data_IF_898506679456
#
_entry.id   IF_898506679456
#
_cell.length_a   1.000
_cell.length_b   1.000
_cell.length_c   1.000
_cell.angle_alpha   90.00
_cell.angle_beta   90.00
_cell.angle_gamma   90.00
#
_symmetry.space_group_name_H-M   'P 1'
#
loop_
_entity.id
_entity.type
_entity.pdbx_description
1 polymer ?
#
# COMPACT_ATOMS: atom_id res chain seq x y z
N UNK A 1 -11.85 8.52 -11.58
CA UNK A 1 -11.26 9.41 -12.48
C UNK A 1 -11.22 8.64 -14.06
N UNK A 2 -10.45 7.53 -14.25
CA UNK A 2 -10.28 7.26 -15.29
C UNK A 2 -11.78 6.39 -16.03
N UNK A 3 -12.25 5.82 -14.83
CA UNK A 3 -13.67 4.88 -15.09
C UNK A 3 -14.95 6.70 -16.14
N UNK A 4 -14.61 7.69 -15.67
CA UNK A 4 -15.34 8.45 -15.67
C UNK A 4 -14.96 9.74 -16.92
N UNK A 5 -13.62 9.62 -17.21
CA UNK A 5 -12.88 10.31 -18.46
C UNK A 5 -12.21 9.60 -19.45
N UNK A 6 -11.58 8.05 -19.40
CA UNK A 6 -11.09 7.55 -20.01
C UNK A 6 -11.41 6.00 -20.48
N UNK A 7 -12.43 5.62 -19.77
CA UNK A 7 -12.69 4.04 -20.16
C UNK A 7 -14.70 4.06 -20.65
N UNK A 8 -15.16 3.22 -21.32
CA UNK A 8 -16.54 2.86 -21.20
C UNK A 8 -16.52 1.14 -20.50
N UNK A 9 -15.21 1.09 -20.53
CA UNK A 9 -15.15 -0.32 -19.62
C UNK A 9 -13.33 -0.51 -18.93
N UNK A 10 -13.20 -0.49 -17.48
CA UNK A 10 -12.06 -1.05 -17.35
C UNK A 10 -12.26 -2.51 -17.23
N UNK A 11 -11.22 -3.11 -17.77
CA UNK A 11 -10.87 -4.75 -17.50
C UNK A 11 -10.11 -5.10 -17.14
N UNK A 12 -8.96 -4.52 -16.48
CA UNK A 12 -7.35 -5.06 -16.01
C UNK A 12 -7.05 -3.74 -15.20
N UNK A 13 -7.11 -4.39 -14.17
CA UNK A 13 -6.42 -2.87 -12.67
C UNK A 13 -5.59 -3.70 -12.57
N UNK A 14 -4.50 -3.02 -12.51
CA UNK A 14 -3.13 -3.13 -11.33
C UNK A 14 -3.03 -1.96 -10.66
N UNK A 15 -3.46 -2.20 -9.16
CA UNK A 15 -3.05 -1.24 -8.17
C UNK A 15 -1.47 -1.40 -7.99
N UNK A 16 -0.76 -0.04 -7.78
CA UNK A 16 0.31 -0.51 -7.72
C UNK A 16 1.02 0.42 -6.43
N UNK A 17 2.21 0.07 -5.71
CA UNK A 17 2.70 0.35 -4.62
C UNK A 17 3.88 0.65 -4.27
N UNK A 18 4.92 1.42 -4.91
CA UNK A 18 6.28 1.58 -4.51
C UNK A 18 7.00 2.63 -3.54
N UNK A 19 7.73 1.84 -2.67
CA UNK A 19 8.63 2.93 -1.58
C UNK A 19 9.70 2.48 -2.19
N UNK A 20 10.24 3.60 -2.88
CA UNK A 20 11.74 2.92 -3.15
C UNK A 20 12.61 4.42 -2.06
N UNK A 21 12.48 4.44 -1.02
CA UNK A 21 12.93 4.94 0.08
C UNK A 21 14.11 3.69 0.72
N UNK A 22 15.29 5.34 1.24
CA UNK A 22 15.96 4.20 2.23
C UNK A 22 16.03 5.01 3.85
N UNK A 23 15.66 4.85 4.69
CA UNK A 23 15.31 4.90 6.14
C UNK A 23 16.79 5.09 6.88
N UNK A 24 18.27 4.20 6.00
CA UNK A 24 19.32 3.71 7.13
C UNK A 24 19.14 2.69 8.61
N UNK A 25 17.91 2.47 8.36
CA UNK A 25 17.60 1.27 9.18
C UNK A 25 17.89 -0.05 8.81
N UNK A 26 19.33 -0.82 9.39
CA UNK A 26 18.91 -2.17 8.58
C UNK A 26 17.24 -3.27 8.64
N UNK A 27 16.35 -2.75 9.91
CA UNK A 27 14.94 -3.31 9.77
C UNK A 27 13.96 -2.31 10.20
N UNK A 28 13.08 -2.12 9.58
CA UNK A 28 12.13 -1.00 9.73
C UNK A 28 10.82 -1.05 9.16
N UNK A 29 9.52 -0.69 9.69
CA UNK A 29 8.54 -0.56 8.61
C UNK A 29 8.02 0.66 8.37
N UNK A 30 7.48 1.21 7.57
CA UNK A 30 6.83 2.36 7.31
C UNK A 30 5.66 2.86 8.07
N UNK A 31 4.91 2.12 8.23
CA UNK A 31 3.73 1.93 8.88
C UNK A 31 3.55 1.27 10.13
N UNK A 32 2.55 1.15 11.12
CA UNK A 32 2.19 -0.02 12.58
C UNK A 32 3.20 -1.40 11.72
N UNK A 33 4.14 -1.67 12.78
CA UNK A 33 4.81 -3.18 12.65
C UNK A 33 4.08 -3.92 12.29
N UNK A 34 3.00 -4.23 13.11
CA UNK A 34 2.13 -5.21 13.28
C UNK A 34 1.30 -5.51 12.04
N UNK A 35 0.35 -4.46 11.41
CA UNK A 35 -0.24 -4.52 10.07
C UNK A 35 1.20 -4.50 9.01
N UNK A 36 1.66 -3.85 9.23
CA UNK A 36 3.02 -4.27 8.07
C UNK A 36 3.36 -5.77 7.83
N UNK A 37 3.41 -6.19 9.10
CA UNK A 37 4.27 -7.44 8.82
C UNK A 37 3.07 -8.48 8.55
N UNK A 38 2.09 -8.87 9.41
CA UNK A 38 1.03 -9.55 9.03
C UNK A 38 0.65 -9.26 7.17
N UNK A 39 0.51 -8.61 6.48
CA UNK A 39 -0.16 -8.02 5.29
C UNK A 39 1.07 -8.83 4.47
N UNK A 40 1.81 -8.78 4.97
CA UNK A 40 3.26 -9.15 4.10
C UNK A 40 3.42 -10.70 3.98
N UNK A 41 2.91 -11.75 5.57
CA UNK A 41 2.77 -12.96 5.56
C UNK A 41 1.89 -13.44 5.59
N UNK A 42 0.63 -13.03 5.21
CA UNK A 42 -0.62 -13.54 4.56
C UNK A 42 -1.00 -13.88 3.21
N UNK A 43 -1.69 -14.95 2.60
CA UNK A 43 -1.78 -15.40 1.66
C UNK A 43 -2.47 -13.64 0.54
N UNK A 44 -1.84 -13.91 -0.48
CA UNK A 44 -2.48 -12.78 -1.37
C UNK A 44 -3.49 -13.50 -2.17
N UNK A 45 -4.41 -12.12 -2.12
CA UNK A 45 -5.61 -12.76 -2.99
C UNK A 45 -5.85 -11.30 -3.97
N UNK A 46 -6.44 -11.92 -4.94
CA UNK A 46 -6.35 -10.85 -6.30
C UNK A 46 -7.73 -11.60 -7.00
N UNK A 47 -8.27 -10.81 -7.76
CA UNK A 47 -9.99 -11.46 -8.75
C UNK A 47 -9.52 -11.34 -9.72
N UNK A 48 -10.13 -12.41 -10.81
CA UNK A 48 -9.97 -12.76 -11.76
C UNK A 48 -11.14 -13.55 -12.41
N UNK A 49 -11.56 -13.17 -13.44
CA UNK A 49 -12.69 -13.99 -14.19
C UNK A 49 -13.94 -14.64 -13.76
N UNK A 50 -14.40 -13.48 -12.28
CA UNK A 50 -15.71 -13.85 -11.15
C UNK A 50 -15.58 -14.41 -10.07
N UNK A 51 -13.78 -14.41 -10.02
CA UNK A 51 -13.47 -15.52 -8.88
C UNK A 51 -12.48 -14.41 -8.48
N UNK A 52 -12.03 -14.78 -6.66
CA UNK A 52 -11.36 -14.36 -5.99
C UNK A 52 -10.18 -15.73 -5.47
N UNK A 53 -9.17 -15.71 -5.96
CA UNK A 53 -7.70 -16.38 -6.47
C UNK A 53 -6.95 -15.72 -5.07
N UNK A 54 -7.05 -17.26 -3.87
CA UNK A 54 -5.54 -17.30 -3.23
C UNK A 54 -4.38 -17.30 -3.63
N UNK A 55 -3.31 -17.14 -3.02
CA UNK A 55 -1.91 -17.69 -3.52
C UNK A 55 -1.38 -17.83 -2.44
N UNK A 56 -0.09 -18.33 -2.06
CA UNK A 56 0.92 -18.22 -1.01
C UNK A 56 1.37 -16.65 -0.80
N UNK A 57 1.66 -16.61 0.40
CA UNK A 57 2.33 -15.27 0.82
C UNK A 57 3.38 -15.08 -0.30
N UNK A 58 3.31 -13.99 -1.12
CA UNK A 58 4.82 -13.68 -1.85
C UNK A 58 5.20 -14.12 -2.75
N UNK A 59 4.36 -15.19 -3.53
CA UNK A 59 4.55 -16.26 -4.64
C UNK A 59 4.33 -15.87 -5.82
N UNK A 60 3.18 -14.53 -6.17
CA UNK A 60 3.62 -14.18 -7.28
C UNK A 60 4.31 -12.90 -7.22
N UNK A 61 5.15 -12.58 -8.13
CA UNK A 61 5.99 -11.42 -7.98
C UNK A 61 6.56 -11.23 -9.47
N UNK A 62 6.85 -9.83 -10.24
CA UNK A 62 7.68 -9.39 -11.21
C UNK A 62 7.90 -7.91 -11.16
N UNK A 63 9.12 -7.44 -11.88
CA UNK A 63 9.38 -6.59 -11.92
C UNK A 63 8.79 -5.05 -12.53
N UNK A 64 8.27 -4.32 -11.70
CA UNK A 64 6.99 -3.46 -12.62
C UNK A 64 8.09 -2.20 -13.11
N UNK A 65 8.32 -1.24 -13.65
CA UNK A 65 8.48 -0.06 -13.61
C UNK A 65 8.46 1.34 -13.41
N UNK A 66 8.50 1.80 -12.49
CA UNK A 66 8.26 3.10 -12.06
C UNK A 66 8.47 4.37 -12.16
N UNK A 67 7.77 5.46 -12.80
CA UNK A 67 8.31 6.77 -13.49
C UNK A 67 9.26 7.28 -12.58
N UNK A 68 10.06 8.03 -12.58
CA UNK A 68 11.65 8.45 -12.07
C UNK A 68 12.02 7.76 -11.21
N UNK A 69 11.69 6.26 -10.83
CA UNK A 69 11.83 5.51 -9.59
C UNK A 69 13.22 4.17 -10.40
N UNK A 70 12.07 3.91 -12.14
CA UNK A 70 12.63 2.56 -12.63
C UNK A 70 12.19 1.14 -11.99
N UNK A 71 12.52 0.18 -12.78
CA UNK A 71 12.32 -0.96 -12.47
C UNK A 71 12.32 -1.24 -10.93
N UNK A 72 11.44 -2.32 -10.32
CA UNK A 72 11.40 -2.72 -8.44
C UNK A 72 10.66 -4.08 -9.03
N UNK A 73 11.18 -5.07 -7.92
CA UNK A 73 10.47 -5.84 -7.44
C UNK A 73 9.23 -5.89 -6.88
N UNK A 74 8.11 -6.35 -7.72
CA UNK A 74 6.50 -6.18 -7.04
C UNK A 74 6.08 -7.03 -6.33
N UNK A 75 5.75 -7.22 -5.39
CA UNK A 75 4.96 -8.91 -4.74
C UNK A 75 3.22 -8.56 -5.13
N UNK A 76 2.21 -9.67 -5.82
CA UNK A 76 1.38 -9.44 -5.19
C UNK A 76 0.59 -9.55 -3.71
N UNK A 77 -0.21 -8.78 -3.47
CA UNK A 77 -0.64 -9.04 -2.07
C UNK A 77 -2.17 -8.60 -2.21
N UNK A 78 -2.68 -9.16 -1.30
CA UNK A 78 -4.42 -8.93 -0.49
C UNK A 78 -4.35 -7.47 0.12
N UNK A 79 -5.02 -6.22 -0.69
CA UNK A 79 -5.60 -5.37 -0.27
C UNK A 79 -7.03 -5.21 -0.71
N UNK A 80 -7.92 -4.57 0.23
CA UNK A 80 -9.50 -4.55 0.37
C UNK A 80 -10.13 -3.50 -0.80
N UNK A 81 -9.12 -3.19 -1.37
CA UNK A 81 -9.84 -1.43 -2.32
C UNK A 81 -9.94 -2.89 -3.79
N UNK A 82 -9.61 -4.05 -3.86
CA UNK A 82 -9.48 -4.73 -4.89
C UNK A 82 -11.23 -4.78 -4.84
N UNK A 83 -12.12 -5.01 -3.63
CA UNK A 83 -13.26 -5.85 -3.35
C UNK A 83 -14.00 -5.04 -3.46
N UNK A 84 -14.10 -3.36 -3.23
CA UNK A 84 -15.23 -2.13 -3.84
C UNK A 84 -14.95 -2.13 -5.28
N UNK A 85 -13.50 -2.17 -5.88
CA UNK A 85 -13.49 -1.82 -7.06
C UNK A 85 -14.37 -2.59 -7.90
N UNK A 86 -14.03 -4.28 -7.49
CA UNK A 86 -14.69 -4.67 -8.59
C UNK A 86 -15.88 -5.14 -8.62
N UNK A 87 -16.61 -4.67 -7.16
CA UNK A 87 -18.08 -3.93 -7.26
C UNK A 87 -18.75 -3.37 -8.01
N UNK A 88 -17.63 -2.63 -7.62
CA UNK A 88 -18.56 -0.91 -8.34
C UNK A 88 -17.78 -0.49 -10.05
N UNK A 89 -16.98 -1.50 -10.61
CA UNK A 89 -16.49 -1.78 -12.01
C UNK A 89 -16.46 -2.67 -12.47
N UNK A 90 -18.13 -3.54 -12.49
CA UNK A 90 -18.50 -4.82 -12.65
C UNK A 90 -17.78 -5.59 -14.01
N UNK A 91 -17.34 -4.51 -15.11
CA UNK A 91 -16.31 -5.23 -16.33
C UNK A 91 -15.56 -5.32 -15.90
N UNK A 92 -14.59 -5.25 -14.78
CA UNK A 92 -13.28 -6.22 -14.31
C UNK A 92 -13.15 -7.25 -14.88
N UNK A 93 -12.22 -7.58 -14.93
CA UNK A 93 -11.51 -9.57 -15.65
C UNK A 93 -11.33 -9.76 -14.68
N UNK A 94 -10.00 -8.45 -14.43
CA UNK A 94 -8.91 -8.93 -13.46
C UNK A 94 -8.10 -7.73 -12.71
N UNK A 95 -8.07 -7.69 -11.26
CA UNK A 95 -8.01 -6.61 -10.34
C UNK A 95 -6.67 -7.33 -9.28
N UNK A 96 -5.24 -6.59 -9.26
CA UNK A 96 -4.38 -7.15 -8.36
C UNK A 96 -4.15 -6.04 -8.16
N UNK A 97 -2.96 -6.15 -6.59
CA UNK A 97 -2.25 -5.20 -5.99
C UNK A 97 -1.21 -5.52 -5.64
N UNK A 98 0.06 -4.97 -6.03
CA UNK A 98 1.60 -5.07 -6.30
C UNK A 98 1.95 -4.07 -5.26
N UNK A 99 3.08 -4.53 -4.47
CA UNK A 99 3.86 -3.28 -3.42
C UNK A 99 5.16 -4.45 -3.66
N UNK A 100 5.87 -3.19 -3.40
CA UNK A 100 7.42 -3.24 -3.27
C UNK A 100 8.79 -3.09 -2.22
N UNK A 101 9.36 -4.51 -2.06
CA UNK A 101 10.20 -4.39 -0.86
C UNK A 101 11.70 -4.56 -1.42
N UNK A 102 12.43 -4.00 -0.62
CA UNK A 102 13.77 -4.47 -0.01
C UNK A 102 14.51 -5.70 -0.28
N UNK A 103 15.77 -5.91 -0.69
CA UNK A 103 15.70 -7.39 -0.55
C UNK A 103 16.46 -7.64 1.02
N UNK A 104 17.03 -6.32 1.29
CA UNK A 104 17.42 -6.64 3.09
C UNK A 104 16.41 -6.27 3.83
N UNK A 105 15.40 -5.79 3.30
CA UNK A 105 13.74 -5.71 4.15
C UNK A 105 13.25 -7.48 4.11
N UNK A 106 12.72 -8.22 3.32
CA UNK A 106 12.74 -9.38 3.32
C UNK A 106 13.71 -10.66 4.20
N UNK A 107 14.83 -10.15 3.62
CA UNK A 107 16.12 -11.62 4.63
C UNK A 107 15.65 -11.14 5.89
N UNK A 108 15.50 -9.92 6.76
CA UNK A 108 15.21 -9.86 8.11
C UNK A 108 13.90 -10.47 8.12
N UNK A 109 12.88 -10.14 7.37
CA UNK A 109 11.60 -10.52 7.69
C UNK A 109 11.63 -12.02 7.65
N UNK A 110 12.37 -12.81 6.66
CA UNK A 110 12.70 -14.63 6.82
C UNK A 110 13.13 -14.91 8.11
N UNK A 111 13.98 -14.35 8.36
CA UNK A 111 14.33 -14.62 9.66
C UNK A 111 13.52 -14.21 11.08
N UNK A 112 12.71 -13.46 10.86
CA UNK A 112 11.69 -12.93 12.12
C UNK A 112 10.50 -13.75 11.92
N UNK A 113 10.19 -14.38 10.68
CA UNK A 113 9.19 -15.45 10.71
C UNK A 113 9.84 -16.71 11.41
N UNK A 114 11.10 -17.14 10.85
CA UNK A 114 11.57 -18.44 10.86
C UNK A 114 12.27 -18.53 12.29
N UNK A 115 12.05 -17.55 13.32
CA UNK A 115 12.34 -17.34 14.89
C UNK A 115 10.96 -17.12 15.69
N UNK A 116 10.35 -17.22 14.75
CA UNK A 116 8.80 -17.24 15.23
C UNK A 116 8.62 -15.93 15.95
N UNK A 117 9.41 -14.81 15.50
CA UNK A 117 8.81 -13.56 16.29
C UNK A 117 7.81 -12.37 15.35
N UNK A 118 7.30 -13.42 14.45
CA UNK A 118 6.21 -12.99 13.71
C UNK A 118 4.79 -13.48 14.24
N UNK A 119 4.78 -14.38 15.27
CA UNK A 119 3.50 -15.26 15.94
C UNK A 119 2.66 -14.17 16.89
N UNK A 120 1.36 -14.52 16.74
CA UNK A 120 0.37 -13.75 17.22
C UNK A 120 0.10 -14.02 18.21
N UNK A 121 0.10 -15.94 18.69
CA UNK A 121 -0.10 -16.45 19.89
C UNK A 121 0.62 -16.33 21.19
N UNK A 122 -0.01 -16.43 22.18
CA UNK A 122 0.96 -16.21 23.25
C UNK A 122 1.83 -17.53 23.74
N UNK A 123 3.50 -17.43 23.50
CA UNK A 123 4.12 -18.17 23.89
C UNK A 123 4.73 -17.62 26.46
N UNK A 124 4.64 -18.84 26.21
CA UNK A 124 5.14 -18.60 27.69
C UNK A 124 6.42 -19.29 27.72
N UNK A 125 7.13 -18.59 28.62
CA UNK A 125 8.95 -18.74 28.87
C UNK A 125 9.06 -18.35 30.53
N UNK A 126 10.12 -18.94 31.26
CA UNK A 126 10.55 -18.80 31.94
C UNK A 126 11.95 -17.78 32.22
N UNK A 127 11.38 -16.33 32.60
CA UNK A 127 12.36 -15.51 33.24
C UNK A 127 12.93 -15.28 34.47
N UNK A 128 14.61 -15.17 34.65
CA UNK A 128 14.98 -14.95 35.78
C UNK A 128 13.81 -13.43 36.71
N UNK A 129 13.80 -13.27 37.87
CA UNK A 129 13.78 -12.48 38.72
C UNK A 129 15.17 -11.48 39.20
N UNK A 130 14.79 -10.25 38.90
CA UNK A 130 15.04 -9.31 39.13
C UNK A 130 15.99 -9.40 40.16
N UNK A 131 15.65 -10.18 41.39
CA UNK A 131 16.43 -10.04 42.67
C UNK A 131 17.06 -11.89 42.72
N UNK A 132 17.32 -12.48 41.52
CA UNK A 132 17.89 -13.72 42.10
C UNK A 132 17.65 -14.83 42.70
N UNK A 133 16.13 -14.59 42.85
CA UNK A 133 15.77 -15.41 44.00
C UNK A 133 15.23 -16.43 43.25
N UNK A 134 15.13 -16.79 41.70
CA UNK A 134 14.32 -17.73 41.04
C UNK A 134 13.97 -16.73 39.45
N UNK A 135 12.84 -18.13 38.92
CA UNK A 135 12.68 -17.95 37.82
C UNK A 135 11.15 -17.24 38.11
N UNK A 136 10.55 -16.62 37.29
CA UNK A 136 9.02 -16.37 37.37
C UNK A 136 8.46 -16.90 35.16
N UNK A 137 7.25 -17.37 35.43
CA UNK A 137 6.77 -17.69 34.14
C UNK A 137 5.72 -16.29 33.62
N UNK A 138 6.47 -16.04 32.02
CA UNK A 138 6.00 -14.72 31.82
C UNK A 138 5.38 -15.26 30.25
N UNK A 139 4.63 -14.50 30.09
CA UNK A 139 3.60 -14.84 28.96
C UNK A 139 3.98 -13.79 28.06
N UNK A 140 4.30 -13.76 26.51
CA UNK A 140 4.04 -12.71 25.16
C UNK A 140 3.70 -12.88 24.14
N UNK A 141 2.93 -11.87 23.45
CA UNK A 141 2.70 -12.62 21.89
C UNK A 141 4.03 -11.81 20.73
N UNK A 142 4.85 -12.60 20.73
CA UNK A 142 5.86 -12.41 20.35
C UNK A 142 5.78 -11.04 18.74
N UNK A 143 4.44 -10.57 18.06
CA UNK A 143 4.83 -9.92 17.31
C UNK A 143 4.29 -8.49 18.14
N UNK A 144 3.96 -8.68 19.57
CA UNK A 144 3.85 -7.53 19.95
C UNK A 144 4.79 -7.25 20.63
N UNK A 145 5.51 -7.55 21.43
CA UNK A 145 6.55 -7.34 21.68
C UNK A 145 7.89 -7.24 20.58
N UNK A 146 7.97 -7.76 19.36
CA UNK A 146 8.68 -6.96 18.33
C UNK A 146 8.19 -5.50 17.94
N UNK A 147 7.20 -5.18 17.78
CA UNK A 147 6.39 -3.84 17.56
C UNK A 147 6.73 -3.22 18.36
N UNK A 148 7.23 -3.28 20.05
CA UNK A 148 7.57 -2.37 20.87
C UNK A 148 9.28 -2.28 20.76
N UNK A 149 10.09 -2.84 20.41
CA UNK A 149 11.77 -2.70 20.12
C UNK A 149 12.00 -2.45 19.05
N UNK A 150 11.13 -2.24 17.69
CA UNK A 150 11.41 -1.92 16.30
C UNK A 150 11.27 -0.12 16.35
N UNK A 151 11.84 0.47 15.64
CA UNK A 151 11.75 2.22 15.31
C UNK A 151 10.73 2.39 15.22
N UNK A 152 10.28 3.83 15.94
CA UNK A 152 9.11 4.23 15.54
C UNK A 152 8.39 4.55 13.96
N UNK A 153 8.04 4.14 13.10
CA UNK A 153 7.82 4.89 11.61
C UNK A 153 7.45 6.28 11.73
N UNK A 154 7.65 6.89 12.67
CA UNK A 154 6.82 8.38 13.01
C UNK A 154 8.61 9.11 12.82
N UNK A 155 9.87 8.54 13.56
CA UNK A 155 10.80 8.98 13.59
C UNK A 155 11.97 8.78 12.11
N UNK A 156 10.98 7.98 11.10
CA UNK A 156 12.08 7.57 10.42
C UNK A 156 12.29 8.87 9.13
N UNK A 157 11.31 9.72 9.26
CA UNK A 157 10.78 10.84 8.16
C UNK A 157 12.71 11.52 7.92
N UNK A 158 13.18 11.94 9.14
CA UNK A 158 14.09 13.02 9.11
C UNK A 158 15.50 12.89 8.59
N UNK A 159 15.38 11.29 7.75
CA UNK A 159 16.58 10.82 7.08
C UNK A 159 16.38 9.85 6.07
N UNK A 160 15.42 9.74 5.39
CA UNK A 160 14.84 9.00 4.76
C UNK A 160 14.65 9.88 3.22
N UNK A 161 15.50 9.34 2.68
CA UNK A 161 15.77 9.17 1.18
C UNK A 161 15.00 8.57 0.06
N UNK A 162 14.64 9.16 -1.25
CA UNK A 162 13.73 8.80 -1.88
C UNK A 162 12.51 8.93 -2.18
N UNK A 163 11.60 8.11 -2.71
CA UNK A 163 10.00 8.42 -2.75
C UNK A 163 9.68 7.27 -3.05
N UNK A 164 8.05 7.59 -2.87
CA UNK A 164 7.44 6.81 -3.31
C UNK A 164 6.27 7.04 -4.84
N UNK A 165 6.09 6.01 -5.03
CA UNK A 165 5.52 5.73 -6.22
C UNK A 165 3.86 5.37 -6.22
N UNK A 166 2.44 5.36 -6.63
CA UNK A 166 1.69 5.39 -6.21
C UNK A 166 0.54 5.35 -6.97
N UNK A 167 -0.24 4.31 -7.63
CA UNK A 167 -0.81 4.50 -9.11
C UNK A 167 -1.71 3.70 -9.27
N UNK A 168 -2.19 3.41 -10.78
CA UNK A 168 -3.47 2.16 -11.32
C UNK A 168 -2.73 2.28 -12.64
N UNK A 169 -3.01 1.00 -12.80
CA UNK A 169 -2.04 0.70 -14.13
C UNK A 169 -3.22 -0.31 -14.90
N UNK A 170 -4.23 0.59 -15.98
CA UNK A 170 -5.62 0.18 -16.31
C UNK A 170 -5.47 -0.60 -18.31
N UNK A 171 -6.06 -1.40 -18.14
CA UNK A 171 -6.44 -1.60 -19.48
C UNK A 171 -7.76 -1.55 -19.82
N UNK A 172 -8.58 -1.14 -21.36
CA UNK A 172 -10.05 -1.48 -21.18
C UNK A 172 -10.41 -0.53 -22.35
N UNK A 173 -11.39 -0.37 -22.60
CA UNK A 173 -12.54 -0.51 -23.82
C UNK A 173 -12.79 1.40 -23.95
N UNK A 174 -12.11 2.33 -24.64
CA UNK A 174 -12.94 3.48 -25.10
C UNK A 174 -13.48 3.87 -26.86
N UNK A 175 -14.45 3.94 -26.86
CA UNK A 175 -15.41 4.02 -28.16
C UNK A 175 -15.17 2.66 -28.63
N UNK A 176 -15.20 1.20 -28.17
CA UNK A 176 -14.76 0.34 -28.58
C UNK A 176 -13.37 -0.08 -29.27
N UNK A 177 -12.18 0.66 -28.62
CA UNK A 177 -10.71 0.31 -28.95
C UNK A 177 -10.18 0.12 -27.82
N UNK A 178 -9.45 -0.79 -27.67
CA UNK A 178 -8.42 -1.21 -26.05
C UNK A 178 -7.22 -0.02 -26.16
N UNK A 179 -7.67 0.27 -25.23
CA UNK A 179 -6.12 1.44 -24.81
C UNK A 179 -5.45 0.85 -23.31
N UNK A 180 -4.52 1.48 -22.93
CA UNK A 180 -3.82 1.63 -21.57
C UNK A 180 -3.49 2.42 -20.98
N UNK A 181 -3.24 2.92 -19.80
CA UNK A 181 -3.56 4.09 -18.95
C UNK A 181 -2.86 3.90 -17.67
N UNK A 182 -2.00 4.73 -17.16
CA UNK A 182 -1.47 4.67 -16.31
C UNK A 182 -1.71 6.24 -15.54
N UNK A 183 -2.27 5.60 -14.48
CA UNK A 183 -2.14 7.26 -13.30
C UNK A 183 -1.31 6.98 -12.01
N UNK A 184 -0.68 8.18 -11.86
CA UNK A 184 0.37 7.81 -10.56
C UNK A 184 0.32 9.26 -9.78
N UNK A 185 0.62 9.38 -8.81
CA UNK A 185 1.67 9.92 -8.25
C UNK A 185 2.88 9.91 -7.60
N UNK A 186 3.93 11.01 -7.61
CA UNK A 186 5.39 10.69 -6.39
C UNK A 186 5.35 11.02 -5.39
N UNK A 187 5.89 10.88 -4.32
CA UNK A 187 5.92 12.15 -3.41
C UNK A 187 7.27 11.48 -2.74
N UNK A 188 8.38 12.58 -2.44
CA UNK A 188 9.72 12.67 -2.17
C UNK A 188 9.67 12.87 -0.90
N UNK A 189 10.23 11.76 0.02
CA UNK A 189 10.07 11.80 1.67
C UNK A 189 10.55 13.15 2.40
N UNK A 190 11.70 13.43 1.67
CA UNK A 190 12.18 14.90 2.07
C UNK A 190 11.43 16.10 1.95
N UNK A 191 10.50 15.58 0.96
CA UNK A 191 9.72 16.80 0.66
C UNK A 191 8.69 16.77 1.42
N UNK A 192 7.62 15.54 1.58
CA UNK A 192 7.14 15.66 2.90
C UNK A 192 7.34 15.57 4.29
N UNK A 193 8.85 15.40 4.55
CA UNK A 193 9.23 16.13 6.16
C UNK A 193 9.04 17.28 6.23
N UNK A 194 9.90 17.82 5.21
CA UNK A 194 10.15 19.41 5.71
C UNK A 194 8.76 20.17 5.27
N UNK A 195 7.81 19.67 5.00
CA UNK A 195 6.21 20.18 5.05
C UNK A 195 5.35 19.71 6.23
N UNK A 196 5.91 18.63 6.62
CA UNK A 196 4.97 18.16 7.67
C UNK A 196 5.57 17.33 9.08
N UNK A 197 7.07 16.90 9.03
CA UNK A 197 7.40 16.30 9.90
C UNK A 197 7.07 15.12 9.78
N UNK A 198 6.81 14.25 8.54
CA UNK A 198 6.34 12.69 8.72
C UNK A 198 6.90 12.79 7.20
N UNK A 199 7.40 10.81 7.29
CA UNK A 199 7.63 10.97 5.77
C UNK A 199 6.74 10.33 4.58
N UNK A 200 7.71 10.37 3.31
CA UNK A 200 6.25 9.90 2.10
C UNK A 200 5.20 9.13 2.02
N UNK A 201 5.30 8.15 2.71
CA UNK A 201 4.05 6.90 3.19
C UNK A 201 2.87 7.30 3.73
N UNK A 202 3.30 8.55 5.17
CA UNK A 202 2.19 8.36 5.88
C UNK A 202 1.67 9.80 5.07
N UNK A 203 2.50 10.48 4.10
CA UNK A 203 1.84 12.17 3.24
C UNK A 203 0.80 11.43 2.63
N UNK A 204 1.50 10.38 1.19
CA UNK A 204 0.99 9.78 0.73
C UNK A 204 -0.60 9.07 1.19
N UNK A 205 -0.71 8.93 2.62
CA UNK A 205 -1.87 8.13 3.19
C UNK A 205 -3.18 9.20 3.71
N UNK A 206 -2.05 10.22 4.45
CA UNK A 206 -3.17 11.31 5.04
C UNK A 206 -3.04 12.24 4.53
N UNK A 207 -2.93 12.74 2.93
CA UNK A 207 -3.19 13.80 2.20
C UNK A 207 -4.84 13.40 1.59
N UNK A 208 -5.03 12.40 1.19
CA UNK A 208 -5.96 11.68 0.45
C UNK A 208 -6.90 11.74 1.11
N UNK A 209 -6.98 10.86 2.82
CA UNK A 209 -8.00 10.87 3.45
C UNK A 209 -8.18 12.42 4.24
N UNK A 210 -7.32 13.22 4.09
CA UNK A 210 -7.48 14.80 4.58
C UNK A 210 -9.01 15.55 3.57
N UNK A 211 -8.37 15.05 2.41
CA UNK A 211 -9.66 15.30 1.38
C UNK A 211 -10.68 15.12 1.03
N UNK A 212 -10.85 13.67 1.15
CA UNK A 212 -11.93 12.69 1.50
C UNK A 212 -12.71 13.57 2.47
N UNK A 213 -12.08 13.75 3.78
CA UNK A 213 -13.32 14.32 5.00
C UNK A 213 -13.37 15.81 4.54
N UNK A 214 -12.66 16.66 3.92
CA UNK A 214 -13.16 17.99 2.92
C UNK A 214 -14.27 17.89 2.35
N UNK A 215 -14.50 16.89 1.41
CA UNK A 215 -15.02 16.58 0.04
C UNK A 215 -16.53 16.29 1.25
N UNK A 216 -16.43 15.58 2.09
CA UNK A 216 -17.49 15.38 3.04
C UNK A 216 -17.89 16.73 3.77
N UNK A 217 -17.33 17.22 4.87
CA UNK A 217 -17.31 18.18 5.22
C UNK A 217 -18.04 19.74 4.49
N UNK A 218 -17.68 20.00 3.52
CA UNK A 218 -18.13 20.67 2.52
C UNK A 218 -19.47 20.61 2.07
N UNK A 219 -20.18 19.56 2.06
CA UNK A 219 -21.27 18.36 1.16
C UNK A 219 -20.97 18.49 -0.56
N UNK A 220 -19.82 18.23 -0.73
CA UNK A 220 -19.55 18.24 -2.23
C UNK A 220 -19.49 16.42 -2.30
N UNK A 221 -19.58 15.80 -1.33
CA UNK A 221 -19.62 14.42 -1.25
C UNK A 221 -20.74 14.34 -0.06
N UNK A 222 -21.85 14.09 -0.35
CA UNK A 222 -22.95 14.29 0.38
C UNK A 222 -23.78 12.93 -0.04
N UNK A 223 -23.80 11.81 0.63
CA UNK A 223 -25.13 11.07 0.43
C UNK A 223 -25.46 10.19 1.60
N UNK A 224 -26.51 10.06 1.92
CA UNK A 224 -26.89 9.26 3.01
C UNK A 224 -25.82 8.01 3.08
N UNK A 225 -25.86 7.36 4.18
CA UNK A 225 -25.49 6.28 4.44
C UNK A 225 -23.73 5.50 4.27
N UNK A 226 -22.90 4.24 4.36
CA UNK A 226 -21.47 4.10 4.20
C UNK A 226 -21.73 3.86 2.67
N UNK A 227 -20.81 4.50 1.98
CA UNK A 227 -20.26 4.58 0.58
C UNK A 227 -18.68 4.46 0.42
N UNK A 228 -18.40 3.38 -0.85
CA UNK A 228 -17.25 3.74 -1.19
C UNK A 228 -17.11 4.80 -1.78
N UNK A 229 -15.62 5.14 -1.95
CA UNK A 229 -15.34 6.24 -2.77
C UNK A 229 -15.42 6.32 -4.18
N UNK A 230 -15.51 5.38 -4.52
CA UNK A 230 -16.03 5.19 -6.63
C UNK A 230 -17.07 5.24 -6.76
N UNK A 231 -18.19 5.49 -5.70
CA UNK A 231 -19.25 5.92 -6.06
C UNK A 231 -19.31 7.66 -5.91
N UNK A 232 -18.55 8.45 -5.69
CA UNK A 232 -18.12 10.04 -5.72
C UNK A 232 -18.11 10.46 -7.03
N UNK A 233 -18.32 11.69 -7.50
CA UNK A 233 -17.51 12.88 -8.09
C UNK A 233 -15.74 12.90 -7.90
N UNK A 234 -15.03 12.21 -9.05
CA UNK A 234 -13.63 12.20 -8.58
C UNK A 234 -12.90 13.43 -8.91
N UNK A 235 -13.89 14.45 -9.48
CA UNK A 235 -12.84 15.55 -10.22
C UNK A 235 -12.50 16.57 -8.86
N UNK A 236 -13.51 16.64 -8.10
CA UNK A 236 -13.01 17.64 -6.80
C UNK A 236 -12.05 16.94 -5.84
N UNK A 237 -11.88 16.01 -5.87
CA UNK A 237 -11.01 15.35 -5.22
C UNK A 237 -9.70 15.11 -6.18
N UNK A 238 -9.72 14.97 -7.06
CA UNK A 238 -8.46 14.90 -8.06
C UNK A 238 -7.83 16.42 -8.11
N UNK A 239 -8.79 17.48 -8.27
CA UNK A 239 -8.45 18.74 -7.84
C UNK A 239 -7.76 19.06 -6.82
N UNK A 240 -8.05 18.75 -6.03
CA UNK A 240 -7.12 19.01 -4.55
C UNK A 240 -6.11 18.18 -4.11
N UNK A 241 -6.07 16.93 -4.82
CA UNK A 241 -4.64 16.24 -4.85
C UNK A 241 -3.65 17.38 -5.37
N UNK A 242 -4.23 17.87 -6.71
CA UNK A 242 -3.10 18.47 -6.83
C UNK A 242 -2.89 20.03 -6.38
N UNK A 243 -3.61 20.61 -5.34
CA UNK A 243 -3.37 21.96 -4.98
C UNK A 243 -2.79 21.72 -3.40
N UNK A 244 -2.84 19.85 -2.68
CA UNK A 244 -2.24 19.76 -1.38
C UNK A 244 -1.23 18.84 -1.20
N UNK A 245 -0.30 19.59 -2.56
CA UNK A 245 0.99 18.62 -2.67
C UNK A 245 1.29 17.40 -2.88
N UNK A 246 0.01 16.35 -3.73
CA UNK A 246 0.32 15.62 -4.32
C UNK A 246 -0.19 15.64 -5.78
N UNK A 247 0.55 16.26 -6.59
CA UNK A 247 -0.23 15.96 -7.98
C UNK A 247 -0.05 14.89 -8.72
N UNK A 248 -0.71 14.36 -9.58
CA UNK A 248 -0.59 13.29 -10.35
C UNK A 248 -0.67 13.27 -11.47
N UNK A 249 -0.15 12.19 -12.17
CA UNK A 249 0.78 12.60 -13.96
C UNK A 249 -0.20 11.10 -14.37
N UNK A 250 -0.68 11.15 -15.52
CA UNK A 250 -1.36 10.53 -16.39
C UNK A 250 -0.02 9.96 -17.63
N UNK A 251 -0.58 8.65 -18.29
CA UNK A 251 0.52 7.83 -19.40
C UNK A 251 -0.81 7.57 -20.35
N UNK A 252 -0.37 7.47 -21.31
CA UNK A 252 -1.81 6.74 -22.13
C UNK A 252 -0.54 5.62 -22.95
N UNK A 253 -1.17 4.65 -23.36
CA UNK A 253 -0.85 3.62 -24.73
C UNK A 253 0.86 3.24 -24.77
N UNK A 254 1.46 3.49 -23.39
CA UNK A 254 2.48 2.74 -23.55
C UNK A 254 1.98 1.00 -22.99
N UNK A 255 3.15 0.64 -23.27
CA UNK A 255 3.10 -1.01 -22.98
C UNK A 255 2.92 -1.42 -21.46
N UNK A 256 2.01 -1.32 -20.82
CA UNK A 256 2.02 -1.29 -19.21
C UNK A 256 1.86 -2.45 -19.41
N UNK A 257 2.69 -3.87 -18.65
CA UNK A 257 2.73 -4.98 -18.60
C UNK A 257 1.14 -5.33 -17.03
N UNK A 258 0.42 -5.11 -17.76
CA UNK A 258 -0.45 -5.33 -17.32
C UNK A 258 -1.61 -7.12 -18.04
N UNK A 259 -0.65 -8.02 -18.66
CA UNK A 259 -0.55 -9.38 -18.73
C UNK A 259 -0.56 -10.22 -17.86
#
# INVERSE_FOLDING_TARGET
>A
YAAKHHFDEIQYLDIVDCNAGNHHKAFATNFNPEINIREITQKGLYYENGKYIETEPMEIHMPLNYPNIGPRESYLLHHEEIESLVINYPTIKRARFWMTFGQQYLTYLDVIQNIGMARIDEVEYEAPLADGTGNAKVKIVPLQFLKAVLPNPQELGQNYDGETSIGCRIRGLKDGKEQTYYIYNNCKHQDAYNETGMQGVSYTTGVPAMIGAMMCCKGIWSKPGVHNVEEFDPDPFMEQLNKQGLPWHEIFNENLEVD
#
